data_IF_542949943819
#
_entry.id   IF_542949943819
#
_cell.length_a   1.000
_cell.length_b   1.000
_cell.length_c   1.000
_cell.angle_alpha   90.00
_cell.angle_beta   90.00
_cell.angle_gamma   90.00
#
_symmetry.space_group_name_H-M   'P 1'
#
loop_
_entity.id
_entity.type
_entity.pdbx_description
1 polymer ?
#
# COMPACT_ATOMS: atom_id res chain seq x y z
N UNK A 1 -11.65 -8.54 -8.99
CA UNK A 1 -11.27 -6.68 -8.40
C UNK A 1 -11.18 -6.62 -7.23
N UNK A 2 -12.09 -7.07 -6.42
CA UNK A 2 -12.11 -7.00 -4.90
C UNK A 2 -11.05 -8.28 -4.38
N UNK A 3 -10.38 -8.75 -4.82
CA UNK A 3 -9.96 -9.75 -3.85
C UNK A 3 -7.94 -9.02 -4.04
N UNK A 4 -7.59 -7.88 -4.85
CA UNK A 4 -6.65 -7.55 -4.15
C UNK A 4 -6.86 -6.62 -3.06
N UNK A 5 -7.68 -5.86 -2.98
CA UNK A 5 -8.14 -5.07 -2.10
C UNK A 5 -7.96 -5.93 -0.59
N UNK A 6 -8.43 -7.20 -0.47
CA UNK A 6 -8.23 -7.78 0.75
C UNK A 6 -6.62 -8.05 1.14
N UNK A 7 -6.09 -8.76 0.04
CA UNK A 7 -4.44 -8.57 0.31
C UNK A 7 -4.31 -7.48 0.61
N UNK A 8 -4.48 -6.20 -0.33
CA UNK A 8 -3.54 -4.60 0.30
C UNK A 8 -4.31 -4.19 1.66
N UNK A 9 -5.44 -4.54 2.07
CA UNK A 9 -6.17 -4.29 3.14
C UNK A 9 -5.08 -5.14 4.56
N UNK A 10 -4.71 -6.10 4.03
CA UNK A 10 -4.17 -7.51 5.08
C UNK A 10 -3.08 -6.80 5.11
N UNK A 11 -2.28 -6.57 4.23
CA UNK A 11 -0.48 -5.95 4.61
C UNK A 11 -0.66 -4.99 5.62
N UNK A 12 -1.40 -3.79 5.06
CA UNK A 12 -1.67 -2.79 5.95
C UNK A 12 -1.96 -2.90 7.15
N UNK A 13 -2.72 -3.67 7.79
CA UNK A 13 -3.36 -4.05 8.96
C UNK A 13 -2.06 -5.08 9.78
N UNK A 14 -1.43 -6.05 9.32
CA UNK A 14 -0.15 -6.67 9.67
C UNK A 14 1.24 -5.67 9.87
N UNK A 15 1.08 -4.92 8.99
CA UNK A 15 2.43 -4.01 9.37
C UNK A 15 2.10 -2.40 9.74
N UNK A 16 0.62 -2.56 10.16
CA UNK A 16 0.52 -1.59 11.25
C UNK A 16 0.57 0.31 10.19
N UNK A 17 0.32 -0.03 8.90
CA UNK A 17 0.65 1.44 7.95
C UNK A 17 -0.47 2.30 8.43
N UNK A 18 0.31 3.60 8.61
CA UNK A 18 -0.58 4.66 8.91
C UNK A 18 -0.97 5.13 7.25
N UNK A 19 -2.88 4.77 6.99
CA UNK A 19 -2.93 5.23 5.49
C UNK A 19 -3.89 6.74 6.37
N UNK A 20 -3.07 7.52 5.14
CA UNK A 20 -3.33 9.39 5.37
C UNK A 20 -4.35 9.49 4.20
N UNK A 21 -4.66 8.78 3.29
CA UNK A 21 -5.00 8.84 2.26
C UNK A 21 -6.22 7.93 1.39
N UNK A 22 -7.22 7.45 1.47
CA UNK A 22 -7.74 6.54 0.56
C UNK A 22 -9.04 6.77 -0.34
N UNK A 23 -8.94 6.53 -1.55
CA UNK A 23 -10.40 6.79 -2.42
C UNK A 23 -10.32 5.41 -3.37
N UNK A 24 -11.60 5.14 -2.96
CA UNK A 24 -12.59 3.82 -3.30
C UNK A 24 -13.22 3.93 -4.66
N UNK A 25 -13.31 4.90 -5.49
CA UNK A 25 -13.75 5.05 -6.46
C UNK A 25 -13.50 4.20 -7.90
N UNK A 26 -13.94 4.06 -9.06
CA UNK A 26 -13.10 3.46 -10.01
C UNK A 26 -11.93 3.35 -10.67
N UNK A 27 -10.96 3.93 -9.68
CA UNK A 27 -9.84 3.79 -9.91
C UNK A 27 -9.48 3.83 -8.08
N UNK A 28 -9.32 3.02 -7.87
CA UNK A 28 -9.24 2.66 -6.14
C UNK A 28 -7.62 2.93 -5.85
N UNK A 29 -7.20 4.14 -4.80
CA UNK A 29 -6.15 4.23 -4.50
C UNK A 29 -5.77 4.81 -3.12
N UNK A 30 -4.93 4.06 -2.34
CA UNK A 30 -4.27 4.74 -1.21
C UNK A 30 -2.53 5.01 -0.76
N UNK A 31 -2.74 6.03 -0.09
CA UNK A 31 -1.47 6.41 0.47
C UNK A 31 -1.49 6.78 1.89
N UNK A 32 -0.35 6.05 1.86
CA UNK A 32 0.60 5.63 3.76
C UNK A 32 1.67 6.17 3.70
N UNK A 33 2.06 6.25 4.94
CA UNK A 33 3.58 6.35 5.00
C UNK A 33 4.34 5.34 5.91
N UNK A 34 5.32 5.20 5.83
CA UNK A 34 6.51 4.04 6.27
C UNK A 34 7.62 4.64 6.77
N UNK A 35 8.00 4.39 8.07
CA UNK A 35 9.37 4.27 8.48
C UNK A 35 10.34 4.26 6.77
N UNK A 36 11.65 5.19 7.22
CA UNK A 36 12.29 4.52 5.97
C UNK A 36 13.08 3.17 6.23
N UNK A 37 13.44 2.52 7.22
CA UNK A 37 14.47 1.62 7.50
C UNK A 37 13.24 0.15 6.70
N UNK A 38 11.98 0.70 6.57
CA UNK A 38 10.73 -0.13 6.84
C UNK A 38 10.08 -0.17 4.89
N UNK A 39 10.85 0.65 4.42
CA UNK A 39 10.33 0.58 3.09
C UNK A 39 10.25 -0.10 1.97
N UNK A 40 11.81 -0.53 1.92
CA UNK A 40 11.66 -1.28 1.11
C UNK A 40 10.73 -2.83 1.41
N UNK A 41 11.02 -3.58 2.31
CA UNK A 41 10.28 -4.58 2.68
C UNK A 41 8.92 -4.66 2.57
N UNK A 42 8.47 -3.36 2.79
CA UNK A 42 6.55 -2.98 2.69
C UNK A 42 6.46 -3.24 1.06
N UNK A 43 7.35 -2.38 0.31
CA UNK A 43 7.62 -1.98 -1.26
C UNK A 43 7.35 -3.78 -1.76
N UNK A 44 8.17 -4.65 -1.07
CA UNK A 44 8.39 -6.13 -1.84
C UNK A 44 6.79 -6.66 -1.38
N UNK A 45 6.30 -7.24 -0.22
CA UNK A 45 5.13 -7.32 0.33
C UNK A 45 3.92 -6.74 -0.73
N UNK A 46 4.06 -5.59 -1.03
CA UNK A 46 2.91 -5.00 -2.22
C UNK A 46 3.85 -5.79 -3.45
N UNK A 47 4.72 -5.83 -4.01
CA UNK A 47 4.83 -6.33 -5.07
C UNK A 47 4.67 -7.49 -5.67
N UNK A 48 4.02 -9.16 -4.43
CA UNK A 48 3.55 -9.86 -5.12
C UNK A 48 2.25 -10.02 -5.12
N UNK A 49 1.38 -8.63 -5.23
CA UNK A 49 0.19 -8.46 -5.47
C UNK A 49 0.26 -7.70 -7.19
N UNK A 50 -0.19 -8.94 -7.83
CA UNK A 50 -0.60 -8.35 -9.38
C UNK A 50 -1.00 -7.53 -9.99
N UNK A 51 -0.50 -6.77 -10.55
CA UNK A 51 -0.88 -5.69 -11.61
C UNK A 51 -1.13 -4.27 -10.32
N UNK A 52 -0.64 -4.40 -8.96
CA UNK A 52 -0.46 -2.89 -8.18
C UNK A 52 0.58 -1.94 -9.20
N UNK A 53 0.08 -0.99 -9.22
CA UNK A 53 0.78 -0.04 -9.25
C UNK A 53 1.19 0.62 -8.05
N UNK A 54 2.99 0.72 -7.45
CA UNK A 54 3.17 1.49 -6.83
C UNK A 54 4.03 2.83 -6.98
N UNK A 55 3.91 3.95 -6.54
CA UNK A 55 4.58 4.75 -6.65
C UNK A 55 5.13 5.77 -5.55
N UNK A 56 6.15 5.89 -5.65
CA UNK A 56 6.81 6.53 -4.67
C UNK A 56 6.77 8.07 -4.90
N UNK A 57 6.68 8.97 -3.45
CA UNK A 57 5.15 10.24 -3.15
C UNK A 57 6.90 11.20 -3.33
N UNK A 58 7.42 11.24 -1.72
CA UNK A 58 8.81 11.64 -0.94
C UNK A 58 8.78 10.93 0.13
N UNK A 59 10.19 11.78 0.78
CA UNK A 59 10.57 11.54 1.99
C UNK A 59 11.40 12.88 2.77
N UNK A 60 10.52 12.84 3.96
CA UNK A 60 10.84 13.89 4.46
C UNK A 60 12.36 13.87 5.52
#
# INVERSE_FOLDING_TARGET
KYEKMNSVMKIVKDEGLNIFDQRFEIDCSIKFAVRKKYSQTIYEKFQKINNLKIKYLYTN
#
